data_IF_185084988957
#
_entry.id   IF_185084988957
#
_cell.length_a   1.000
_cell.length_b   1.000
_cell.length_c   1.000
_cell.angle_alpha   90.00
_cell.angle_beta   90.00
_cell.angle_gamma   90.00
#
_symmetry.space_group_name_H-M   'P 1'
#
loop_
_entity.id
_entity.type
_entity.pdbx_description
1 polymer ?
#
# COMPACT_ATOMS: atom_id res chain seq x y z
N UNK A 1 15.35 -2.76 -11.20
CA UNK A 1 15.36 -1.49 -10.86
C UNK A 1 15.79 -0.77 -9.25
N UNK A 2 16.76 0.41 -9.40
CA UNK A 2 16.70 0.91 -8.76
C UNK A 2 15.94 1.68 -7.68
N UNK A 3 15.23 1.86 -6.25
CA UNK A 3 14.21 3.04 -5.68
C UNK A 3 15.10 3.99 -4.47
N UNK A 4 14.35 4.73 -4.40
CA UNK A 4 14.68 5.67 -3.26
C UNK A 4 13.53 6.37 -2.43
N UNK A 5 13.82 5.84 -1.01
CA UNK A 5 12.78 6.55 -0.39
C UNK A 5 13.39 7.69 0.56
N UNK A 6 13.05 8.44 0.80
CA UNK A 6 13.00 9.83 1.68
C UNK A 6 12.60 9.48 3.19
N UNK A 7 13.25 10.08 4.19
CA UNK A 7 13.04 9.52 5.62
C UNK A 7 13.42 10.90 6.53
N UNK A 8 12.64 11.34 7.79
CA UNK A 8 12.93 12.41 8.58
C UNK A 8 14.16 11.57 9.06
N UNK A 9 13.74 10.13 9.51
CA UNK A 9 15.30 9.04 10.10
C UNK A 9 16.43 8.76 9.59
N UNK A 10 17.05 8.67 10.76
CA UNK A 10 18.50 8.19 10.00
C UNK A 10 19.08 6.82 10.12
N UNK A 11 17.76 5.82 10.23
CA UNK A 11 17.69 4.86 10.36
C UNK A 11 16.38 4.26 9.24
N UNK A 12 17.33 3.40 8.31
CA UNK A 12 16.11 2.68 7.02
C UNK A 12 14.61 2.35 7.88
N UNK A 13 13.82 2.60 7.57
CA UNK A 13 12.36 1.98 7.83
C UNK A 13 12.44 0.37 7.90
N UNK A 14 11.82 -0.70 8.39
CA UNK A 14 12.14 -1.68 8.34
C UNK A 14 10.20 -2.04 7.91
N UNK A 15 9.88 -3.03 7.21
CA UNK A 15 8.56 -3.27 7.15
C UNK A 15 8.28 -4.26 7.70
N UNK A 16 6.30 -3.87 8.84
CA UNK A 16 5.74 -4.46 9.79
C UNK A 16 4.99 -4.68 9.66
N UNK A 17 4.68 -5.95 9.03
CA UNK A 17 3.38 -5.98 8.61
C UNK A 17 2.48 -6.54 9.79
N UNK A 18 1.08 -5.86 9.62
CA UNK A 18 0.23 -6.27 10.97
C UNK A 18 0.67 -4.74 12.11
N UNK A 19 1.61 -4.37 12.35
CA UNK A 19 1.95 -3.97 13.18
C UNK A 19 0.89 -2.46 13.30
N UNK A 20 -0.18 -2.29 12.36
CA UNK A 20 -1.09 -1.41 12.39
C UNK A 20 -1.10 -0.63 13.27
N UNK A 21 -0.47 0.48 13.95
CA UNK A 21 -0.40 1.89 14.76
C UNK A 21 -1.24 2.89 14.29
N UNK A 22 -2.15 2.84 13.98
CA UNK A 22 -3.53 4.09 13.94
C UNK A 22 -4.18 4.69 15.13
N UNK A 23 -2.81 4.98 15.67
CA UNK A 23 -3.29 5.99 16.89
C UNK A 23 -1.69 6.62 17.38
N UNK A 24 -0.75 7.26 16.18
CA UNK A 24 0.36 7.97 16.67
C UNK A 24 1.31 8.13 16.20
N UNK A 25 1.37 6.53 15.27
CA UNK A 25 2.54 6.01 14.62
C UNK A 25 2.98 7.10 13.08
N UNK A 26 3.58 7.76 13.06
CA UNK A 26 4.10 8.49 11.89
C UNK A 26 4.70 6.91 11.12
N UNK A 27 4.87 5.76 11.51
CA UNK A 27 6.09 4.86 10.63
C UNK A 27 5.30 3.72 10.68
N UNK A 28 5.26 3.14 8.88
CA UNK A 28 4.56 2.21 9.22
C UNK A 28 3.23 1.85 8.38
N UNK A 29 2.51 2.87 8.32
CA UNK A 29 1.04 2.94 8.07
C UNK A 29 0.44 2.23 6.68
N UNK A 30 1.62 1.82 5.83
CA UNK A 30 1.43 0.98 4.47
C UNK A 30 1.28 -0.63 4.33
N UNK A 31 2.08 -1.10 6.01
CA UNK A 31 3.04 -2.19 5.96
C UNK A 31 3.87 -2.15 4.65
N UNK A 32 4.71 -1.51 4.37
CA UNK A 32 5.37 -1.32 2.95
C UNK A 32 6.21 -0.44 2.80
N UNK A 33 6.67 0.18 2.60
CA UNK A 33 7.75 1.70 2.31
C UNK A 33 7.82 1.87 0.94
N UNK A 34 7.29 3.29 0.96
CA UNK A 34 7.07 4.28 -0.23
C UNK A 34 8.13 4.82 -0.70
N UNK A 35 8.43 4.43 -1.94
CA UNK A 35 10.00 4.59 -2.88
C UNK A 35 9.73 5.10 -4.27
N UNK A 36 10.27 5.84 -4.74
CA UNK A 36 10.60 6.44 -6.14
C UNK A 36 11.47 6.10 -6.78
N UNK A 37 11.10 5.89 -8.29
CA UNK A 37 12.58 5.90 -9.52
C UNK A 37 12.92 6.91 -9.42
N UNK A 38 12.51 8.30 -9.17
CA UNK A 38 13.48 9.31 -9.00
C UNK A 38 13.53 10.01 -7.77
N UNK A 39 15.28 10.30 -7.54
CA UNK A 39 15.79 10.78 -6.59
C UNK A 39 14.97 12.13 -5.71
N UNK A 40 14.83 12.93 -6.42
CA UNK A 40 14.51 14.48 -6.14
C UNK A 40 13.04 14.12 -5.45
N UNK A 41 12.28 13.30 -6.36
CA UNK A 41 11.06 13.08 -6.08
C UNK A 41 11.01 12.45 -4.39
N UNK A 42 11.75 11.28 -4.60
CA UNK A 42 12.00 11.19 -2.80
C UNK A 42 12.57 11.57 -1.87
N UNK A 43 13.62 12.77 -2.32
CA UNK A 43 14.48 13.65 -1.33
C UNK A 43 13.11 14.38 -0.91
N UNK A 44 12.55 14.97 -1.47
CA UNK A 44 11.07 15.54 -1.13
C UNK A 44 10.41 15.40 0.02
N UNK A 45 10.11 14.09 0.08
CA UNK A 45 9.50 13.35 1.59
C UNK A 45 10.81 12.93 2.68
N UNK A 46 11.62 13.62 2.68
CA UNK A 46 13.21 13.27 3.67
C UNK A 46 13.39 14.47 4.18
N UNK A 47 13.98 14.42 5.22
CA UNK A 47 14.73 15.59 5.96
C UNK A 47 15.90 15.62 5.36
N UNK A 48 16.15 15.24 4.68
CA UNK A 48 17.99 14.81 3.75
C UNK A 48 18.28 13.88 4.04
N UNK A 49 17.90 12.42 4.68
CA UNK A 49 18.04 10.93 4.73
C UNK A 49 17.31 10.32 3.30
N UNK A 50 17.72 9.83 2.78
CA UNK A 50 17.44 9.02 1.28
C UNK A 50 18.04 7.60 1.27
N UNK A 51 17.09 6.39 1.60
CA UNK A 51 17.59 4.67 1.50
C UNK A 51 17.81 4.59 0.25
N UNK A 52 18.11 4.08 -0.43
CA UNK A 52 18.23 3.30 -1.69
C UNK A 52 17.73 1.55 -1.60
N UNK A 53 16.97 0.83 -2.11
CA UNK A 53 16.37 -0.50 -2.27
C UNK A 53 16.59 -0.59 -4.23
N UNK A 54 16.77 -1.82 -4.14
CA UNK A 54 16.98 -2.77 -5.14
C UNK A 54 15.87 -3.25 -5.18
N UNK A 55 14.85 -3.49 -6.37
CA UNK A 55 13.59 -4.43 -6.32
C UNK A 55 14.09 -4.69 -8.00
N UNK A 56 13.33 -6.30 -8.36
CA UNK A 56 13.29 -6.93 -9.61
C UNK A 56 12.20 -6.22 -10.00
N UNK A 57 12.49 -5.93 -11.18
CA UNK A 57 11.23 -5.09 -12.37
C UNK A 57 10.67 -6.73 -12.75
N UNK A 58 10.48 -7.41 -12.62
CA UNK A 58 9.59 -8.43 -13.33
C UNK A 58 8.74 -8.92 -11.89
N UNK A 59 9.28 -8.46 -10.32
CA UNK A 59 8.42 -8.75 -9.37
C UNK A 59 7.86 -7.74 -8.50
N UNK A 60 7.96 -6.61 -9.72
CA UNK A 60 6.74 -5.45 -9.18
C UNK A 60 5.49 -5.45 -9.81
N UNK A 61 4.23 -5.40 -9.36
CA UNK A 61 3.18 -5.17 -9.80
C UNK A 61 2.48 -4.07 -10.21
N UNK A 62 1.69 -4.70 -11.41
CA UNK A 62 0.99 -3.39 -12.18
C UNK A 62 -0.11 -3.47 -12.01
N UNK A 63 -1.37 -2.53 -12.47
CA UNK A 63 -2.82 -3.00 -11.77
C UNK A 63 -3.31 -4.42 -13.17
N UNK A 64 -2.50 -4.43 -14.11
CA UNK A 64 -3.04 -5.46 -14.75
C UNK A 64 -2.46 -6.65 -13.86
N UNK A 65 -1.92 -7.07 -13.13
CA UNK A 65 -1.13 -8.03 -12.84
C UNK A 65 -1.94 -8.55 -11.57
N UNK A 66 -2.85 -7.46 -10.93
CA UNK A 66 -3.93 -7.72 -9.93
C UNK A 66 -4.95 -7.77 -10.57
N UNK A 67 -5.70 -7.02 -11.86
CA UNK A 67 -7.02 -7.57 -12.36
C UNK A 67 -6.75 -8.84 -12.58
N UNK A 68 -5.78 -9.22 -13.34
CA UNK A 68 -5.78 -10.83 -13.48
C UNK A 68 -5.47 -12.01 -12.58
N UNK A 69 -5.61 -11.36 -11.39
CA UNK A 69 -5.77 -12.46 -10.30
C UNK A 69 -6.80 -11.63 -9.12
N UNK A 70 -8.13 -10.98 -9.66
CA UNK A 70 -9.25 -10.57 -9.39
C UNK A 70 -10.02 -11.13 -8.21
N UNK A 71 -10.28 -12.71 -8.44
CA UNK A 71 -10.74 -13.32 -7.57
C UNK A 71 -10.08 -13.94 -6.54
N UNK A 72 -8.68 -14.23 -6.64
CA UNK A 72 -8.17 -14.48 -5.23
C UNK A 72 -7.74 -12.99 -3.96
N UNK A 73 -8.32 -11.51 -4.76
CA UNK A 73 -7.90 -10.77 -4.58
C UNK A 73 -9.61 -10.74 -3.52
N UNK A 74 -10.32 -10.58 -3.97
CA UNK A 74 -11.84 -10.74 -3.52
C UNK A 74 -11.72 -11.84 -2.23
N UNK A 75 -10.97 -12.92 -2.70
CA UNK A 75 -10.97 -14.22 -1.42
C UNK A 75 -9.90 -13.75 -0.12
N UNK A 76 -8.49 -13.56 -0.61
CA UNK A 76 -8.10 -12.55 0.55
C UNK A 76 -8.86 -11.35 1.00
N UNK A 77 -9.58 -10.32 0.97
CA UNK A 77 -10.27 -9.75 1.06
C UNK A 77 -11.56 -10.42 2.43
N UNK A 78 -12.06 -11.16 1.66
CA UNK A 78 -13.22 -12.17 2.51
C UNK A 78 -12.48 -12.73 3.57
N UNK A 79 -11.43 -13.58 3.26
CA UNK A 79 -10.85 -13.84 4.94
C UNK A 79 -10.72 -12.73 5.58
N UNK A 80 -10.77 -11.70 5.47
CA UNK A 80 -9.91 -10.07 6.29
C UNK A 80 -11.01 -9.76 6.62
N UNK A 81 -12.02 -9.81 6.56
CA UNK A 81 -13.38 -8.98 6.73
C UNK A 81 -14.30 -10.39 7.48
N UNK A 82 -14.48 -11.22 7.52
CA UNK A 82 -14.87 -12.26 8.08
C UNK A 82 -16.09 -11.81 7.47
N UNK A 83 -17.03 -11.57 6.36
CA UNK A 83 -17.74 -11.15 5.53
C UNK A 83 -18.90 -12.15 5.32
N UNK A 84 -20.15 -11.63 5.48
CA UNK A 84 -21.28 -12.55 4.70
C UNK A 84 -21.64 -12.33 3.57
N UNK A 85 -23.07 -13.18 2.74
CA UNK A 85 -22.82 -12.55 1.52
C UNK A 85 -23.69 -11.56 1.18
N UNK A 86 -24.38 -10.96 2.15
CA UNK A 86 -24.65 -9.12 1.78
C UNK A 86 -23.38 -8.47 1.74
N UNK A 87 -22.39 -8.14 1.94
CA UNK A 87 -21.42 -7.33 1.61
C UNK A 87 -20.30 -8.05 0.78
N UNK A 88 -20.79 -8.58 -0.46
CA UNK A 88 -20.37 -9.42 -1.68
C UNK A 88 -19.79 -8.20 -2.79
N UNK A 89 -20.76 -7.26 -2.56
CA UNK A 89 -21.19 -6.35 -3.73
C UNK A 89 -20.02 -5.33 -3.24
N UNK A 90 -19.72 -4.88 -2.29
CA UNK A 90 -19.05 -3.82 -1.38
C UNK A 90 -17.44 -4.91 -1.18
N UNK A 91 -16.95 -5.94 -1.41
CA UNK A 91 -15.80 -6.36 -1.35
C UNK A 91 -15.36 -6.05 -2.78
N UNK A 92 -16.47 -6.78 -3.67
CA UNK A 92 -16.34 -6.76 -5.16
C UNK A 92 -15.44 -5.14 -5.44
N UNK A 93 -16.35 -4.10 -5.06
CA UNK A 93 -16.13 -2.83 -5.25
C UNK A 93 -14.41 -2.34 -4.37
N UNK A 94 -14.51 -3.06 -3.28
CA UNK A 94 -13.31 -2.49 -2.65
C UNK A 94 -11.99 -3.21 -3.27
N UNK A 95 -12.18 -4.32 -3.39
CA UNK A 95 -11.42 -5.28 -4.66
C UNK A 95 -11.11 -4.38 -6.26
N UNK A 96 -11.86 -3.85 -6.71
CA UNK A 96 -11.80 -2.49 -7.85
C UNK A 96 -10.95 -1.46 -7.52
N UNK A 97 -11.18 -0.55 -6.27
CA UNK A 97 -10.52 0.41 -5.34
C UNK A 97 -9.18 0.11 -5.88
N UNK A 98 -8.93 -1.15 -5.04
CA UNK A 98 -7.26 -1.90 -4.77
C UNK A 98 -6.58 -1.94 -6.24
N UNK A 99 -7.55 -2.53 -7.14
CA UNK A 99 -7.19 -2.63 -8.08
C UNK A 99 -6.58 -1.74 -9.57
N UNK A 100 -7.53 -0.61 -9.37
CA UNK A 100 -7.40 0.45 -10.26
C UNK A 100 -6.76 1.39 -9.47
N UNK A 101 -6.17 1.73 -8.30
CA UNK A 101 -5.68 2.68 -7.29
C UNK A 101 -6.64 4.05 -7.33
N UNK A 102 -7.56 3.90 -6.94
CA UNK A 102 -8.61 4.83 -6.82
C UNK A 102 -9.68 4.82 -5.82
N UNK A 103 -9.42 5.94 -5.41
CA UNK A 103 -10.25 6.53 -4.02
C UNK A 103 -11.92 6.54 -4.50
N UNK A 104 -12.23 5.90 -2.93
CA UNK A 104 -13.57 5.36 -3.00
C UNK A 104 -14.34 6.81 -2.43
N UNK A 105 -16.00 6.95 -1.92
CA UNK A 105 -16.29 8.18 -1.82
C UNK A 105 -16.42 8.18 0.05
N UNK A 106 -16.70 8.69 0.77
CA UNK A 106 -16.98 8.90 1.93
C UNK A 106 -17.69 7.87 2.46
N UNK A 107 -19.12 7.62 1.82
CA UNK A 107 -19.93 6.13 2.37
C UNK A 107 -19.45 5.25 2.65
N UNK A 108 -18.61 4.75 1.51
CA UNK A 108 -17.78 3.46 0.78
C UNK A 108 -16.85 3.07 2.26
N UNK A 109 -15.95 4.47 2.36
CA UNK A 109 -14.84 4.34 3.31
C UNK A 109 -15.54 4.30 4.77
N UNK A 110 -16.38 4.87 5.10
CA UNK A 110 -17.18 4.69 6.28
C UNK A 110 -17.60 3.41 7.03
N UNK A 111 -17.80 2.58 5.91
CA UNK A 111 -18.55 1.04 6.10
C UNK A 111 -17.25 0.20 5.80
N UNK A 112 -16.93 0.30 5.38
CA UNK A 112 -15.42 -1.23 4.68
C UNK A 112 -13.87 -0.62 5.79
N UNK A 113 -13.84 1.01 5.52
CA UNK A 113 -12.21 1.27 5.92
C UNK A 113 -12.22 1.77 7.17
N UNK A 114 -13.62 2.85 8.09
CA UNK A 114 -13.66 3.30 9.04
C UNK A 114 -13.37 2.09 10.43
N UNK A 115 -14.11 0.65 10.11
CA UNK A 115 -14.08 0.00 11.29
C UNK A 115 -12.55 -0.74 11.11
N UNK A 116 -11.29 -0.41 10.56
CA UNK A 116 -10.04 -0.09 10.88
C UNK A 116 -9.47 0.51 11.28
N UNK A 117 -9.98 1.44 10.55
CA UNK A 117 -9.29 3.27 11.00
C UNK A 117 -9.07 3.48 12.43
N UNK A 118 -10.23 3.28 12.71
CA UNK A 118 -10.22 3.80 14.49
C UNK A 118 -10.90 5.24 14.88
N UNK A 119 -10.72 6.01 13.86
CA UNK A 119 -10.77 7.22 13.46
C UNK A 119 -10.81 7.88 12.53
N UNK A 120 -11.44 9.26 12.09
CA UNK A 120 -11.72 10.22 11.54
C UNK A 120 -10.48 10.80 10.93
N UNK A 121 -9.69 10.86 10.56
CA UNK A 121 -8.41 11.76 10.14
C UNK A 121 -8.04 11.35 8.24
N UNK A 122 -8.01 12.90 7.97
CA UNK A 122 -8.42 13.15 6.43
C UNK A 122 -7.19 12.75 5.76
N UNK A 123 -7.72 11.92 5.31
CA UNK A 123 -6.68 11.28 4.14
C UNK A 123 -6.47 9.68 4.46
N UNK A 124 -7.25 9.00 5.58
CA UNK A 124 -6.73 7.77 6.09
C UNK A 124 -7.39 6.68 5.14
N UNK A 125 -8.62 6.57 4.44
CA UNK A 125 -8.81 6.07 3.44
C UNK A 125 -8.04 5.58 2.46
N UNK A 126 -7.55 6.77 1.68
CA UNK A 126 -6.73 6.96 0.90
C UNK A 126 -5.72 5.79 0.75
N UNK A 127 -5.13 6.20 2.57
CA UNK A 127 -3.84 5.13 2.64
C UNK A 127 -4.46 3.83 3.05
N UNK A 128 -5.30 3.55 3.73
CA UNK A 128 -6.01 2.08 3.78
C UNK A 128 -5.94 1.35 2.06
N UNK A 129 -6.60 1.93 1.68
CA UNK A 129 -6.58 1.30 0.04
C UNK A 129 -5.13 1.03 -0.31
N UNK A 130 -4.22 2.32 -0.48
CA UNK A 130 -2.74 1.81 -0.37
C UNK A 130 -1.82 0.62 0.39
N UNK A 131 -2.39 0.86 1.45
CA UNK A 131 -1.99 -0.05 2.18
C UNK A 131 -2.65 -1.62 1.96
N UNK A 132 -3.18 -1.87 1.61
CA UNK A 132 -4.48 -3.36 1.01
C UNK A 132 -4.01 -3.49 -0.24
N UNK A 133 -3.79 -2.31 -1.14
CA UNK A 133 -3.02 -2.80 -2.45
C UNK A 133 -1.67 -2.94 -2.13
N UNK A 134 -0.90 -3.13 -1.20
CA UNK A 134 0.58 -3.71 -1.09
C UNK A 134 0.46 -4.55 -0.63
N UNK A 135 -1.18 -5.18 0.63
CA UNK A 135 -0.67 -6.68 1.15
C UNK A 135 -1.40 -7.49 -0.20
N UNK A 136 -2.01 -6.86 -1.24
CA UNK A 136 -2.90 -8.33 -1.53
C UNK A 136 -1.46 -8.32 -2.95
N UNK A 137 -0.81 -7.26 -2.98
CA UNK A 137 0.63 -7.50 -4.20
C UNK A 137 1.57 -8.28 -3.32
N UNK A 138 1.89 -8.20 -1.64
CA UNK A 138 2.67 -9.11 -1.13
C UNK A 138 1.57 -10.61 -1.21
N UNK A 139 0.78 -10.87 -1.00
CA UNK A 139 -0.21 -12.21 -1.21
C UNK A 139 -0.28 -12.98 -2.40
N UNK A 140 -0.28 -11.93 -3.59
CA UNK A 140 0.21 -12.56 -4.34
C UNK A 140 1.73 -13.46 -5.20
N UNK A 141 2.73 -12.65 -3.95
CA UNK A 141 3.79 -13.50 -4.09
C UNK A 141 4.71 -11.85 -5.10
N UNK A 142 4.39 -11.11 -5.16
CA UNK A 142 5.73 -9.30 -5.67
C UNK A 142 6.16 -9.01 -4.75
N UNK A 143 7.12 -8.43 -4.88
CA UNK A 143 8.17 -7.30 -4.24
C UNK A 143 7.87 -6.40 -3.73
N UNK A 144 6.72 -5.48 -4.78
CA UNK A 144 6.67 -4.19 -4.60
C UNK A 144 5.33 -4.12 -5.48
N UNK A 145 4.24 -2.83 -5.72
CA UNK A 145 2.97 -2.35 -6.18
C UNK A 145 3.37 -1.26 -6.73
N UNK A 146 3.09 -0.97 -8.06
CA UNK A 146 3.35 0.75 -8.85
C UNK A 146 1.69 1.46 -8.19
N UNK A 147 2.17 2.30 -7.34
CA UNK A 147 1.04 3.98 -7.02
C UNK A 147 0.92 4.84 -7.80
N UNK A 148 0.39 5.51 -8.37
CA UNK A 148 0.22 6.75 -8.63
C UNK A 148 -0.25 7.89 -7.70
N UNK A 149 1.19 8.79 -8.48
CA UNK A 149 1.23 9.89 -6.87
C UNK A 149 1.48 11.25 -8.10
N UNK A 150 1.52 12.47 -7.20
CA UNK A 150 1.69 13.58 -7.66
C UNK A 150 2.93 13.52 -8.48
N UNK A 151 4.45 13.19 -8.25
CA UNK A 151 5.41 12.65 -9.20
C UNK A 151 5.62 11.80 -10.43
N UNK A 152 4.52 10.89 -10.70
CA UNK A 152 3.91 10.11 -11.43
C UNK A 152 4.09 8.79 -10.87
N UNK A 153 4.57 7.77 -10.95
CA UNK A 153 4.50 6.37 -10.45
C UNK A 153 5.42 6.21 -9.24
N UNK A 154 5.30 5.52 -7.80
CA UNK A 154 6.06 6.05 -7.20
C UNK A 154 5.65 4.02 -7.23
N UNK A 155 6.27 3.30 -5.88
CA UNK A 155 6.34 2.48 -5.73
C UNK A 155 6.19 1.54 -4.06
N UNK A 156 5.44 0.77 -3.87
CA UNK A 156 5.44 0.45 -2.74
C UNK A 156 5.82 -1.05 -2.10
N UNK A 157 6.92 -1.02 -1.56
CA UNK A 157 7.93 -1.92 -1.45
C UNK A 157 7.22 -3.00 -0.33
N UNK A 158 6.93 -4.29 -0.49
CA UNK A 158 6.07 -4.76 0.71
C UNK A 158 6.38 -6.32 1.02
N UNK A 159 7.92 -6.76 0.19
CA UNK A 159 8.61 -7.66 0.75
C UNK A 159 9.89 -7.42 1.94
N UNK A 160 9.65 -7.83 3.06
CA UNK A 160 10.51 -7.37 4.11
C UNK A 160 11.88 -8.08 3.91
N UNK A 161 11.99 -8.79 2.77
CA UNK A 161 13.28 -9.33 2.52
C UNK A 161 14.35 -7.94 2.07
N UNK A 162 13.58 -7.55 1.72
CA UNK A 162 14.32 -6.37 0.55
C UNK A 162 14.45 -5.33 1.58
N UNK A 163 15.70 -4.77 2.15
CA UNK A 163 16.28 -3.75 3.00
C UNK A 163 17.21 -2.74 2.03
N UNK A 164 17.54 -1.06 3.17
CA UNK A 164 18.24 -0.46 2.23
C UNK A 164 19.57 -1.12 1.99
N UNK A 165 20.39 -0.35 0.98
CA UNK A 165 21.91 -0.71 0.52
C UNK A 165 22.68 0.18 1.37
#
# INVERSE_FOLDING_TARGET
MKLFHGSCSTVAPAIKVGAFEMLGASENVFDGIFASGDWDAAASHGNGNIFTYIVDEERVAESRDLDANFEEIVRFLLDQYEINSENMDRVNELARAIVDDENQDDEFADVLLFPRLGSDIGGAYSWEIQRLRGRVAAHLGFDAVEMRDEHGTSYLIVNPKITAE
#
